data_IF_557145166366
#
_entry.id   IF_557145166366
#
_cell.length_a   1.000
_cell.length_b   1.000
_cell.length_c   1.000
_cell.angle_alpha   90.00
_cell.angle_beta   90.00
_cell.angle_gamma   90.00
#
_symmetry.space_group_name_H-M   'P 1'
#
loop_
_entity.id
_entity.type
_entity.pdbx_description
1 polymer ?
#
# COMPACT_ATOMS: atom_id res chain seq x y z
N UNK A 1 -3.75 60.53 -8.54
CA UNK A 1 -4.20 59.36 -9.58
C UNK A 1 -3.36 58.31 -9.32
N UNK A 2 -4.33 57.44 -8.85
CA UNK A 2 -3.41 56.04 -8.67
C UNK A 2 -4.29 55.01 -9.31
N UNK A 3 -3.51 54.41 -10.76
CA UNK A 3 -4.17 53.91 -12.13
C UNK A 3 -3.72 52.40 -11.25
N UNK A 4 -5.06 51.86 -10.48
CA UNK A 4 -4.88 50.44 -9.66
C UNK A 4 -5.37 49.75 -10.95
N UNK A 5 -5.23 48.57 -10.65
CA UNK A 5 -5.13 47.32 -11.90
C UNK A 5 -6.12 46.47 -11.94
N UNK A 6 -6.73 46.31 -12.93
CA UNK A 6 -7.96 45.26 -12.89
C UNK A 6 -8.25 44.36 -12.04
N UNK A 7 -9.12 43.59 -12.13
CA UNK A 7 -9.38 42.47 -11.43
C UNK A 7 -8.55 41.33 -11.76
N UNK A 8 -8.64 41.14 -12.95
CA UNK A 8 -7.44 40.04 -13.68
C UNK A 8 -5.99 40.40 -13.40
N UNK A 9 -5.55 41.51 -13.69
CA UNK A 9 -4.24 41.90 -13.41
C UNK A 9 -4.29 41.55 -11.75
N UNK A 10 -4.89 42.12 -10.92
CA UNK A 10 -4.55 41.96 -9.48
C UNK A 10 -4.67 40.49 -9.02
N UNK A 11 -5.66 39.28 -9.90
CA UNK A 11 -5.71 37.88 -9.55
C UNK A 11 -4.36 37.23 -10.02
N UNK A 12 -3.91 37.65 -11.03
CA UNK A 12 -2.37 37.10 -11.72
C UNK A 12 -0.98 37.41 -10.63
N UNK A 13 -1.51 39.34 -10.33
CA UNK A 13 -0.28 39.47 -9.45
C UNK A 13 -0.46 38.49 -8.34
N UNK A 14 -1.31 38.41 -7.37
CA UNK A 14 -1.59 37.48 -6.31
C UNK A 14 -1.85 36.20 -6.20
N UNK A 15 -1.36 35.83 -7.78
CA UNK A 15 -1.59 34.62 -8.00
C UNK A 15 -2.61 33.64 -7.36
N UNK A 16 -3.99 34.46 -7.58
CA UNK A 16 -4.94 33.48 -7.32
C UNK A 16 -6.20 33.81 -8.00
N UNK A 17 -7.35 33.12 -8.37
CA UNK A 17 -8.59 33.49 -9.28
C UNK A 17 -9.17 34.85 -9.11
N UNK A 18 -9.59 35.46 -10.09
CA UNK A 18 -10.91 36.16 -10.03
C UNK A 18 -11.80 35.75 -9.41
N UNK A 19 -12.49 34.49 -9.43
CA UNK A 19 -13.39 34.22 -8.57
C UNK A 19 -13.37 34.17 -6.87
N UNK A 20 -11.49 33.69 -6.81
CA UNK A 20 -11.33 34.01 -4.92
C UNK A 20 -11.53 35.72 -4.84
N UNK A 21 -11.10 36.66 -5.77
CA UNK A 21 -11.01 38.04 -5.31
C UNK A 21 -12.76 38.05 -5.21
N UNK A 22 -13.48 37.92 -5.93
CA UNK A 22 -14.89 38.23 -6.00
C UNK A 22 -14.94 37.18 -4.90
N UNK A 23 -15.09 36.31 -4.18
CA UNK A 23 -15.38 35.46 -3.39
C UNK A 23 -14.71 36.56 -1.21
N UNK A 24 -13.65 36.65 -1.60
CA UNK A 24 -12.80 37.78 -0.58
C UNK A 24 -13.93 39.10 -0.55
N UNK A 25 -13.88 39.70 -1.44
CA UNK A 25 -15.01 40.58 -1.48
C UNK A 25 -16.49 40.10 -0.51
N UNK A 26 -17.08 39.14 -1.50
CA UNK A 26 -18.57 38.72 -0.60
C UNK A 26 -18.24 38.41 0.72
N UNK A 27 -16.96 37.90 1.32
CA UNK A 27 -16.93 37.80 2.88
C UNK A 27 -16.05 38.42 3.93
N UNK A 28 -16.12 39.59 2.72
CA UNK A 28 -15.61 41.02 3.94
C UNK A 28 -13.65 41.21 3.87
N UNK A 29 -13.51 40.36 3.36
CA UNK A 29 -11.84 39.85 3.54
C UNK A 29 -11.14 40.83 2.43
N UNK A 30 -11.62 41.83 1.94
CA UNK A 30 -11.21 42.39 0.86
C UNK A 30 -11.93 43.50 0.64
N UNK A 31 -11.88 44.53 0.58
CA UNK A 31 -12.84 46.19 0.65
C UNK A 31 -13.17 46.24 -1.07
N UNK A 32 -14.24 46.46 -1.58
CA UNK A 32 -14.47 46.63 -2.83
C UNK A 32 -13.70 47.72 -3.59
N UNK A 33 -12.76 48.23 -4.20
CA UNK A 33 -12.21 49.28 -4.69
C UNK A 33 -12.96 50.24 -5.36
N UNK A 34 -13.06 51.43 -5.79
CA UNK A 34 -14.06 52.51 -6.51
C UNK A 34 -13.42 51.55 -8.18
N UNK A 35 -14.43 52.53 -8.78
CA UNK A 35 -14.66 52.55 -9.89
C UNK A 35 -13.94 53.39 -10.45
N UNK A 36 -13.25 53.47 -11.67
CA UNK A 36 -12.27 54.43 -12.87
C UNK A 36 -13.93 55.26 -13.85
N UNK A 37 -13.14 56.51 -14.34
CA UNK A 37 -14.16 56.93 -15.60
C UNK A 37 -14.94 55.81 -16.42
N UNK A 38 -14.25 54.79 -16.63
CA UNK A 38 -14.74 53.55 -17.52
C UNK A 38 -15.74 52.84 -16.79
N UNK A 39 -15.93 52.72 -15.86
CA UNK A 39 -17.22 51.79 -14.34
C UNK A 39 -16.17 50.65 -14.31
N UNK A 40 -14.91 50.41 -13.95
CA UNK A 40 -14.39 49.36 -13.84
C UNK A 40 -13.31 49.10 -12.25
N UNK A 41 -13.99 48.50 -11.80
CA UNK A 41 -12.97 48.15 -10.51
C UNK A 41 -11.32 48.57 -10.74
N UNK A 42 -10.48 49.29 -9.62
CA UNK A 42 -9.29 49.48 -9.21
C UNK A 42 -8.51 49.27 -8.55
N UNK A 43 -7.92 48.15 -8.59
CA UNK A 43 -7.24 47.19 -7.23
C UNK A 43 -5.65 48.43 -6.79
N UNK A 44 -5.52 49.25 -5.83
CA UNK A 44 -4.13 49.81 -5.94
C UNK A 44 -3.44 48.96 -4.97
N UNK A 45 -2.47 49.45 -4.25
CA UNK A 45 -1.21 48.83 -3.77
C UNK A 45 -1.87 47.76 -2.32
N UNK A 46 -2.58 48.37 -1.55
CA UNK A 46 -3.44 48.30 -0.67
C UNK A 46 -4.07 46.81 -0.79
N UNK A 47 -5.10 47.18 -1.52
CA UNK A 47 -5.73 45.42 -2.16
C UNK A 47 -5.01 44.80 -2.36
N UNK A 48 -3.80 45.16 -3.00
CA UNK A 48 -2.39 43.71 -3.90
C UNK A 48 -2.16 43.22 -2.58
N UNK A 49 -1.48 43.84 -1.32
CA UNK A 49 -1.10 43.61 -0.22
C UNK A 49 -2.15 42.66 0.63
N UNK A 50 -3.46 43.26 0.92
CA UNK A 50 -4.66 42.52 1.31
C UNK A 50 -4.50 41.12 0.87
N UNK A 51 -4.49 40.69 -0.46
CA UNK A 51 -4.67 39.80 -0.91
C UNK A 51 -3.30 39.13 -0.72
N UNK A 52 -2.49 38.94 -1.03
CA UNK A 52 -0.90 38.28 -0.60
C UNK A 52 -0.79 37.94 0.38
N UNK A 53 -1.54 39.00 1.52
CA UNK A 53 -1.74 38.76 3.20
C UNK A 53 -3.16 37.19 3.76
N UNK A 54 -3.74 37.14 3.02
CA UNK A 54 -4.80 36.55 3.04
C UNK A 54 -4.64 35.10 1.87
N UNK A 55 -3.70 35.21 0.86
CA UNK A 55 -3.35 33.85 0.26
C UNK A 55 -2.20 33.61 1.37
N UNK A 56 -1.87 34.57 2.02
CA UNK A 56 -0.32 33.45 2.81
C UNK A 56 -0.48 32.78 3.55
N UNK A 57 -1.81 33.61 4.55
CA UNK A 57 -2.36 32.66 6.10
C UNK A 57 -3.33 31.57 5.81
N UNK A 58 -4.12 31.84 4.43
CA UNK A 58 -4.32 30.70 3.91
C UNK A 58 -3.35 29.42 3.88
N UNK A 59 -2.79 29.74 2.83
CA UNK A 59 -1.33 28.56 2.55
C UNK A 59 -0.93 28.02 3.76
N UNK A 60 -0.68 28.67 4.87
CA UNK A 60 -0.26 28.77 6.08
C UNK A 60 -1.34 27.62 6.89
N UNK A 61 -2.66 27.14 6.45
CA UNK A 61 -3.31 27.21 7.06
C UNK A 61 -4.82 27.41 8.09
N UNK A 62 -4.37 28.93 7.82
CA UNK A 62 -5.18 29.76 8.56
C UNK A 62 -6.76 29.61 7.72
N UNK A 63 -8.19 29.30 8.58
CA UNK A 63 -9.23 29.29 7.96
C UNK A 63 -9.31 30.73 7.56
N UNK A 64 -10.17 30.89 6.54
CA UNK A 64 -10.60 31.98 5.29
C UNK A 64 -11.33 33.10 6.74
N UNK A 65 -12.34 32.55 7.85
CA UNK A 65 -13.19 32.80 7.92
C UNK A 65 -12.64 34.16 9.11
N UNK A 66 -11.40 33.39 9.53
CA UNK A 66 -10.62 34.38 10.73
C UNK A 66 -9.37 34.82 9.85
N UNK A 67 -8.61 35.19 8.92
CA UNK A 67 -7.97 35.37 8.40
C UNK A 67 -7.97 37.11 8.17
N UNK A 68 -9.13 37.67 8.01
CA UNK A 68 -9.65 38.73 8.11
C UNK A 68 -9.31 39.45 9.51
N UNK A 69 -9.75 39.08 11.04
CA UNK A 69 -9.64 39.05 12.21
C UNK A 69 -8.18 39.06 12.52
N UNK A 70 -7.24 38.23 12.23
CA UNK A 70 -5.83 38.12 12.30
C UNK A 70 -5.22 39.34 11.60
N UNK A 71 -5.58 40.11 10.48
CA UNK A 71 -4.60 41.10 9.57
C UNK A 71 -5.53 42.22 10.13
N UNK A 72 -6.64 42.16 10.87
CA UNK A 72 -7.10 43.70 11.20
C UNK A 72 -6.61 43.68 12.78
N UNK A 73 -5.73 43.12 13.40
CA UNK A 73 -5.32 43.34 14.79
C UNK A 73 -4.43 44.12 14.56
N UNK A 74 -4.22 44.18 15.98
CA UNK A 74 -2.95 45.08 16.73
C UNK A 74 -1.40 44.25 16.52
N UNK A 75 -0.49 44.56 16.67
CA UNK A 75 0.95 43.97 16.28
C UNK A 75 0.91 42.77 17.40
N UNK A 76 0.38 42.78 18.63
CA UNK A 76 0.73 41.62 19.67
C UNK A 76 -0.09 40.52 19.33
N UNK A 77 -1.66 41.22 19.38
CA UNK A 77 -2.98 39.78 18.80
C UNK A 77 -2.26 39.46 18.03
N UNK A 78 -1.89 39.63 16.57
CA UNK A 78 -1.50 39.14 15.15
C UNK A 78 -0.16 38.02 15.77
N UNK A 79 0.81 38.08 16.61
CA UNK A 79 2.18 37.39 17.14
C UNK A 79 0.98 36.08 17.64
N UNK A 80 0.44 36.70 18.44
CA UNK A 80 -0.30 35.65 19.18
C UNK A 80 -1.69 34.45 19.07
N UNK A 81 -1.97 35.15 17.73
CA UNK A 81 -2.73 34.31 16.56
C UNK A 81 -2.11 33.49 16.02
N UNK A 82 -0.58 33.74 15.01
CA UNK A 82 0.55 32.91 14.54
C UNK A 82 0.76 32.25 15.68
N UNK A 83 1.38 31.91 16.68
CA UNK A 83 1.49 30.79 17.60
C UNK A 83 0.13 30.12 17.94
N UNK A 84 -1.00 30.23 18.11
CA UNK A 84 -2.01 29.61 18.19
C UNK A 84 -2.04 28.64 16.54
N UNK A 85 -1.73 29.37 15.92
CA UNK A 85 -1.59 28.55 14.25
C UNK A 85 -0.76 27.61 14.30
N UNK A 86 0.36 27.91 14.78
CA UNK A 86 1.49 27.00 14.65
C UNK A 86 1.27 26.14 15.65
N UNK A 87 0.51 26.02 16.83
CA UNK A 87 0.21 25.25 18.15
C UNK A 87 -0.95 24.32 17.03
N UNK A 88 -1.96 24.34 16.66
CA UNK A 88 -2.93 24.07 15.95
C UNK A 88 -2.01 22.96 14.46
N UNK A 89 -1.70 23.55 13.77
CA UNK A 89 -0.92 22.71 12.96
C UNK A 89 0.11 21.62 13.58
N UNK A 90 1.16 21.87 14.58
CA UNK A 90 2.04 20.92 15.74
C UNK A 90 0.94 19.68 16.13
N UNK A 91 -0.07 19.79 16.97
CA UNK A 91 -0.94 18.96 17.20
C UNK A 91 -1.63 18.25 15.87
N UNK A 92 -1.86 18.83 14.87
CA UNK A 92 -2.73 18.10 13.52
C UNK A 92 -1.36 17.08 12.97
N UNK A 93 -0.12 17.75 12.76
CA UNK A 93 0.84 16.88 12.38
C UNK A 93 1.60 15.97 13.45
N UNK A 94 0.81 16.10 14.18
CA UNK A 94 1.45 14.94 15.73
C UNK A 94 0.42 13.99 15.28
N UNK A 95 -1.20 14.22 15.59
CA UNK A 95 -2.00 12.98 14.88
C UNK A 95 -1.99 12.45 13.47
N UNK A 96 -1.50 13.68 12.84
CA UNK A 96 -0.92 12.67 11.00
C UNK A 96 -0.02 11.54 11.28
N UNK A 97 1.16 11.91 12.23
CA UNK A 97 2.01 10.84 12.50
C UNK A 97 1.37 9.84 13.10
N UNK A 98 1.03 10.03 14.07
CA UNK A 98 0.52 8.99 15.22
C UNK A 98 -0.76 7.75 14.32
N UNK A 99 -1.12 8.58 13.22
CA UNK A 99 -2.19 7.78 12.21
C UNK A 99 -1.41 6.80 11.06
N UNK A 100 -0.50 7.98 10.66
CA UNK A 100 0.85 6.98 9.76
C UNK A 100 1.50 5.85 10.58
N UNK A 101 1.61 6.20 11.88
CA UNK A 101 2.45 4.81 12.40
C UNK A 101 1.53 3.54 12.67
N UNK A 102 0.48 4.31 13.02
CA UNK A 102 -0.58 3.10 13.23
C UNK A 102 -1.20 1.73 11.83
N UNK A 103 -1.12 2.90 10.60
CA UNK A 103 -1.17 2.05 9.57
C UNK A 103 0.69 1.57 9.06
N UNK A 104 1.46 1.62 9.41
CA UNK A 104 2.73 1.39 9.55
C UNK A 104 2.47 0.07 10.65
N UNK A 105 2.00 0.08 11.59
CA UNK A 105 2.31 -1.39 12.45
C UNK A 105 1.18 -2.42 11.69
N UNK A 106 0.11 -1.53 10.84
CA UNK A 106 -1.16 -3.08 10.64
C UNK A 106 -0.28 -3.32 9.03
N UNK A 107 0.39 -2.30 8.48
CA UNK A 107 1.73 -3.37 7.03
C UNK A 107 2.56 -3.87 7.46
N UNK A 108 3.17 -3.67 8.82
CA UNK A 108 3.91 -4.51 9.98
C UNK A 108 3.40 -4.93 10.79
N UNK A 109 2.44 -5.38 10.89
CA UNK A 109 1.96 -6.34 11.50
C UNK A 109 2.55 -8.06 11.13
N UNK A 110 2.07 -8.13 9.36
CA UNK A 110 2.29 -9.05 8.76
C UNK A 110 3.98 -9.08 9.09
N UNK A 111 4.69 -8.47 8.87
CA UNK A 111 6.06 -8.31 9.46
C UNK A 111 6.85 -8.80 10.85
N UNK A 112 5.63 -8.53 11.68
CA UNK A 112 6.08 -8.86 12.94
C UNK A 112 5.92 -10.42 13.68
N UNK A 113 4.65 -10.63 12.62
CA UNK A 113 4.29 -11.90 12.92
C UNK A 113 5.20 -12.74 12.21
N UNK A 114 6.26 -12.32 11.52
CA UNK A 114 7.47 -13.62 11.19
C UNK A 114 8.79 -12.99 11.33
N UNK A 115 9.65 -13.89 11.51
CA UNK A 115 10.88 -13.79 12.34
C UNK A 115 11.46 -13.16 11.53
N UNK A 116 13.19 -12.88 11.63
CA UNK A 116 13.78 -12.37 10.81
C UNK A 116 14.32 -13.54 9.34
N UNK A 117 14.24 -14.48 10.09
CA UNK A 117 14.74 -15.51 8.82
C UNK A 117 13.70 -15.63 7.55
N UNK A 118 12.22 -15.80 8.06
CA UNK A 118 11.53 -15.33 7.09
C UNK A 118 11.30 -14.47 6.34
N UNK A 119 11.73 -13.57 6.78
CA UNK A 119 11.60 -12.36 6.01
C UNK A 119 12.76 -12.11 5.12
N UNK A 120 14.12 -12.40 5.57
CA UNK A 120 14.97 -12.44 4.70
C UNK A 120 14.66 -13.47 3.47
N UNK A 121 13.65 -14.56 3.59
CA UNK A 121 13.31 -15.59 2.58
C UNK A 121 12.25 -14.75 1.29
N UNK A 122 11.59 -14.00 1.86
CA UNK A 122 10.60 -12.96 1.18
C UNK A 122 11.29 -12.05 0.45
N UNK A 123 12.73 -11.51 1.19
CA UNK A 123 13.22 -10.66 0.17
C UNK A 123 14.28 -11.04 -0.90
N UNK A 124 14.71 -12.48 -1.07
CA UNK A 124 15.56 -12.78 -1.64
C UNK A 124 14.41 -13.50 -3.07
N UNK A 125 12.97 -13.86 -2.70
CA UNK A 125 12.17 -14.39 -3.55
C UNK A 125 11.95 -13.42 -4.99
N UNK A 126 11.99 -11.95 -5.01
CA UNK A 126 12.49 -11.02 -5.84
C UNK A 126 13.35 -11.45 -6.90
N UNK A 127 14.59 -11.70 -6.35
CA UNK A 127 15.92 -12.18 -7.40
C UNK A 127 15.73 -13.47 -7.99
N UNK A 128 14.86 -14.00 -7.01
CA UNK A 128 14.96 -15.76 -8.12
C UNK A 128 13.44 -15.85 -8.92
N UNK A 129 12.74 -14.56 -9.29
CA UNK A 129 11.56 -14.59 -10.74
C UNK A 129 10.25 -14.59 -10.15
N UNK A 130 10.03 -14.39 -8.68
CA UNK A 130 8.88 -14.71 -8.24
C UNK A 130 8.56 -12.85 -8.23
N UNK A 131 6.99 -12.52 -8.36
CA UNK A 131 6.21 -11.47 -8.56
C UNK A 131 5.84 -11.26 -7.29
N UNK A 132 5.70 -9.88 -7.30
CA UNK A 132 5.05 -8.56 -5.98
C UNK A 132 3.67 -9.48 -5.68
N UNK A 133 3.17 -9.81 -6.29
CA UNK A 133 1.88 -10.65 -5.92
C UNK A 133 2.34 -12.29 -5.03
N UNK A 134 3.40 -12.74 -5.61
CA UNK A 134 3.46 -14.02 -5.25
C UNK A 134 4.39 -13.74 -3.80
N UNK A 135 5.68 -13.14 -3.71
CA UNK A 135 5.98 -12.38 -2.45
C UNK A 135 4.80 -12.13 -1.07
N UNK A 136 4.00 -11.49 -1.68
CA UNK A 136 2.42 -11.38 -0.64
C UNK A 136 1.68 -12.09 -0.30
N UNK A 137 1.67 -13.30 -1.79
CA UNK A 137 0.84 -14.82 -1.32
C UNK A 137 1.68 -15.28 -0.52
N UNK A 138 3.28 -15.53 -0.18
CA UNK A 138 4.03 -16.51 0.22
C UNK A 138 3.85 -15.66 1.85
N UNK A 139 3.76 -14.92 2.00
CA UNK A 139 4.21 -13.77 3.08
C UNK A 139 2.87 -14.59 3.68
N UNK A 140 1.67 -14.16 3.49
CA UNK A 140 0.61 -14.49 4.25
C UNK A 140 0.53 -15.83 4.39
N UNK A 141 0.82 -17.02 3.83
CA UNK A 141 0.98 -17.95 4.13
C UNK A 141 1.93 -19.03 4.93
N UNK A 142 3.08 -18.30 5.46
CA UNK A 142 4.08 -18.42 6.19
C UNK A 142 3.24 -17.79 7.87
N UNK A 143 2.83 -17.10 7.62
CA UNK A 143 2.01 -16.15 9.12
C UNK A 143 1.03 -17.11 9.44
N UNK A 144 0.02 -17.52 8.43
CA UNK A 144 -1.05 -18.88 9.03
C UNK A 144 -0.61 -20.23 9.02
N UNK A 145 0.76 -19.97 8.35
CA UNK A 145 1.75 -21.59 9.06
C UNK A 145 2.01 -21.54 10.64
N UNK A 146 2.83 -20.07 10.37
CA UNK A 146 3.58 -19.81 11.89
C UNK A 146 2.45 -19.91 12.86
N UNK A 147 1.48 -19.60 12.66
CA UNK A 147 0.28 -19.18 13.53
C UNK A 147 -0.53 -20.71 13.89
N UNK A 148 -0.54 -22.02 12.80
CA UNK A 148 -1.27 -23.56 12.85
C UNK A 148 -0.09 -24.40 13.35
N UNK A 149 1.32 -24.18 13.37
CA UNK A 149 2.44 -24.94 13.03
C UNK A 149 3.42 -24.15 13.82
N UNK A 150 3.76 -23.39 15.61
CA UNK A 150 4.29 -22.82 16.07
C UNK A 150 5.73 -23.43 16.77
N UNK A 151 5.59 -24.81 16.66
CA UNK A 151 6.85 -25.54 16.97
C UNK A 151 7.13 -26.33 16.20
N UNK A 152 6.93 -26.30 14.59
CA UNK A 152 7.20 -26.69 13.50
C UNK A 152 7.95 -25.91 12.46
N UNK A 153 7.52 -25.01 12.93
CA UNK A 153 7.47 -23.72 11.69
C UNK A 153 9.35 -22.94 11.48
N UNK A 154 10.34 -23.11 12.10
CA UNK A 154 11.47 -23.71 11.59
C UNK A 154 11.91 -24.76 10.60
N UNK A 155 11.41 -25.41 11.04
CA UNK A 155 11.56 -26.95 10.01
C UNK A 155 11.39 -26.88 8.87
N UNK A 156 9.50 -26.26 9.09
CA UNK A 156 9.23 -25.46 7.42
C UNK A 156 9.87 -24.74 6.79
N UNK A 157 10.41 -23.62 7.55
CA UNK A 157 11.33 -22.39 6.80
C UNK A 157 12.52 -23.25 6.44
N UNK A 158 13.33 -23.88 6.84
CA UNK A 158 14.34 -24.97 6.44
C UNK A 158 14.23 -25.71 5.45
N UNK A 159 12.70 -26.72 5.18
CA UNK A 159 12.50 -26.90 4.48
C UNK A 159 12.48 -25.81 3.04
N UNK A 160 11.98 -24.86 2.93
CA UNK A 160 11.35 -23.92 2.07
C UNK A 160 12.84 -23.19 2.06
N UNK A 161 13.97 -22.95 2.35
CA UNK A 161 15.44 -22.45 1.90
C UNK A 161 16.26 -23.37 1.39
N UNK A 162 15.93 -24.76 1.48
CA UNK A 162 16.86 -25.51 0.79
C UNK A 162 15.88 -26.07 -0.40
N UNK A 163 14.91 -25.83 -0.73
CA UNK A 163 14.06 -25.54 -2.15
C UNK A 163 14.53 -24.89 -3.00
N UNK A 164 14.92 -23.10 -2.34
CA UNK A 164 15.38 -21.95 -2.88
C UNK A 164 16.79 -22.25 -3.36
N UNK A 165 17.69 -23.23 -2.74
CA UNK A 165 19.04 -22.99 -2.59
C UNK A 165 19.21 -24.26 -4.27
N UNK A 166 18.22 -25.15 -4.62
CA UNK A 166 18.36 -25.62 -5.46
C UNK A 166 17.36 -25.22 -7.07
N UNK A 167 18.25 -24.60 -7.89
CA UNK A 167 18.07 -23.30 -8.91
C UNK A 167 16.67 -24.43 -10.06
N UNK A 168 17.34 -25.93 -9.34
CA UNK A 168 15.99 -26.39 -10.61
C UNK A 168 14.69 -26.42 -9.74
N UNK A 169 14.53 -26.62 -8.45
CA UNK A 169 13.26 -26.48 -7.45
C UNK A 169 12.87 -25.33 -8.34
N UNK A 170 13.20 -24.25 -8.17
CA UNK A 170 13.26 -22.53 -8.43
C UNK A 170 12.41 -22.39 -9.76
N UNK A 171 12.76 -23.08 -10.65
CA UNK A 171 12.44 -22.86 -11.74
C UNK A 171 11.44 -23.29 -12.46
N UNK A 172 10.89 -25.10 -11.03
CA UNK A 172 9.64 -25.60 -11.43
C UNK A 172 8.53 -24.54 -10.41
N UNK A 173 9.02 -23.94 -9.28
CA UNK A 173 8.06 -23.47 -8.32
C UNK A 173 7.98 -22.11 -9.34
N UNK A 174 8.42 -21.49 -9.90
CA UNK A 174 8.34 -20.10 -10.51
C UNK A 174 7.60 -20.45 -11.36
N UNK A 175 7.54 -21.39 -12.31
CA UNK A 175 6.51 -21.54 -13.25
C UNK A 175 5.10 -22.69 -12.36
N UNK A 176 5.07 -22.91 -11.45
CA UNK A 176 3.65 -22.98 -11.23
C UNK A 176 2.82 -22.91 -10.47
N UNK A 177 3.95 -21.56 -10.04
CA UNK A 177 3.10 -20.14 -9.28
C UNK A 177 2.74 -19.17 -10.69
N UNK A 178 3.17 -19.46 -11.26
CA UNK A 178 2.67 -18.39 -12.91
C UNK A 178 1.90 -19.03 -13.90
N UNK A 179 1.58 -20.62 -13.22
CA UNK A 179 0.63 -21.16 -14.08
C UNK A 179 -0.69 -21.44 -13.64
N UNK A 180 -0.71 -20.72 -12.05
CA UNK A 180 -2.11 -20.47 -11.37
C UNK A 180 -2.80 -19.48 -11.98
N UNK A 181 -1.83 -18.42 -12.92
CA UNK A 181 -3.43 -17.38 -13.42
C UNK A 181 -3.12 -17.78 -15.16
N UNK A 182 -3.26 -19.36 -15.70
CA UNK A 182 -3.12 -19.57 -16.49
C UNK A 182 -5.01 -20.24 -16.50
N UNK A 183 -5.35 -20.33 -18.33
CA UNK A 183 -6.41 -21.03 -18.35
C UNK A 183 -6.80 -22.30 -17.62
N UNK A 184 -7.58 -22.67 -17.16
CA UNK A 184 -7.63 -23.80 -16.56
C UNK A 184 -7.36 -25.05 -17.50
N UNK A 185 -8.28 -24.97 -18.68
CA UNK A 185 -8.24 -26.09 -19.61
C UNK A 185 -6.90 -25.73 -20.14
N UNK A 186 -5.72 -24.80 -20.11
CA UNK A 186 -5.05 -24.69 -21.17
C UNK A 186 -3.68 -25.93 -21.29
N UNK A 187 -3.15 -26.76 -21.90
CA UNK A 187 -2.81 -27.71 -22.02
C UNK A 187 -1.61 -27.89 -21.73
N UNK A 188 -0.54 -26.87 -21.58
CA UNK A 188 0.72 -26.40 -20.99
C UNK A 188 0.42 -27.08 -19.24
N UNK A 189 -0.92 -26.53 -18.62
CA UNK A 189 -0.69 -27.43 -17.10
C UNK A 189 -0.25 -29.18 -17.06
N UNK A 190 -0.77 -29.59 -17.98
CA UNK A 190 -0.62 -31.28 -17.81
C UNK A 190 1.03 -31.40 -17.92
N UNK A 191 1.40 -30.79 -19.05
CA UNK A 191 2.92 -31.08 -19.03
C UNK A 191 3.56 -30.61 -18.24
N UNK A 192 3.22 -29.37 -17.25
CA UNK A 192 3.88 -28.62 -15.91
C UNK A 192 3.61 -29.92 -14.57
N UNK A 193 2.19 -29.91 -14.67
CA UNK A 193 1.96 -31.36 -13.50
C UNK A 193 2.85 -32.51 -13.83
N UNK A 194 3.31 -32.36 -15.11
CA UNK A 194 4.17 -33.95 -15.25
C UNK A 194 5.53 -33.85 -14.52
N UNK A 195 5.79 -32.53 -14.84
CA UNK A 195 7.38 -32.48 -14.98
C UNK A 195 7.40 -31.56 -12.98
N UNK A 196 6.95 -31.00 -12.51
CA UNK A 196 6.72 -31.27 -11.10
C UNK A 196 6.85 -32.44 -10.48
N UNK A 197 5.75 -33.46 -11.06
CA UNK A 197 5.34 -34.46 -10.47
C UNK A 197 6.55 -35.08 -10.28
N UNK A 198 7.32 -35.57 -11.38
CA UNK A 198 8.31 -35.85 -11.38
C UNK A 198 9.79 -35.33 -10.55
N UNK A 199 9.41 -34.05 -10.77
CA UNK A 199 10.52 -33.04 -9.69
C UNK A 199 10.68 -33.94 -8.03
N UNK A 200 9.24 -34.01 -7.46
CA UNK A 200 8.83 -33.92 -6.02
C UNK A 200 8.81 -35.50 -5.81
N UNK A 201 8.82 -36.59 -7.35
CA UNK A 201 9.35 -37.67 -6.99
C UNK A 201 10.41 -37.70 -6.52
N UNK A 202 11.47 -37.49 -7.46
CA UNK A 202 12.73 -37.54 -7.32
C UNK A 202 13.33 -36.93 -5.71
N UNK A 203 12.97 -35.85 -5.30
CA UNK A 203 13.03 -35.31 -4.03
C UNK A 203 11.71 -34.93 -3.26
N UNK A 204 11.23 -36.58 -2.01
CA UNK A 204 10.05 -35.88 -1.78
C UNK A 204 10.09 -34.93 -0.56
N UNK A 205 11.36 -34.61 -0.32
CA UNK A 205 11.82 -33.61 0.67
C UNK A 205 11.68 -32.19 0.11
N UNK A 206 11.31 -31.95 -1.17
CA UNK A 206 11.32 -30.56 -1.45
C UNK A 206 9.71 -30.20 -1.74
N UNK A 207 8.63 -31.08 -1.76
CA UNK A 207 7.39 -30.64 -1.20
C UNK A 207 7.01 -30.24 0.23
N UNK A 208 6.78 -28.99 0.60
CA UNK A 208 6.30 -28.49 1.59
C UNK A 208 5.46 -29.50 2.52
N UNK A 209 5.71 -30.19 3.30
CA UNK A 209 5.02 -31.09 4.20
C UNK A 209 4.66 -30.57 5.32
N UNK A 210 3.81 -30.71 5.94
CA UNK A 210 3.17 -29.45 7.14
C UNK A 210 3.39 -31.17 7.98
N UNK A 211 4.83 -31.23 9.04
CA UNK A 211 4.76 -32.60 9.14
C UNK A 211 3.62 -32.26 10.74
N UNK A 212 2.96 -33.14 11.17
CA UNK A 212 1.81 -32.66 12.36
C UNK A 212 0.37 -32.21 12.38
N UNK A 213 0.21 -31.89 10.92
CA UNK A 213 -1.14 -31.38 10.85
C UNK A 213 -2.11 -32.55 10.54
N UNK A 214 -1.51 -33.56 9.67
CA UNK A 214 -2.62 -34.46 9.49
C UNK A 214 -3.13 -35.45 10.61
N UNK A 215 -2.15 -35.39 11.87
CA UNK A 215 -2.17 -36.45 13.29
C UNK A 215 -3.53 -35.60 13.59
N UNK A 216 -3.47 -34.40 13.65
CA UNK A 216 -4.44 -33.45 14.47
C UNK A 216 -6.06 -33.44 14.01
N UNK A 217 -7.29 -33.54 15.35
CA UNK A 217 -8.13 -33.78 14.46
C UNK A 217 -8.95 -32.84 13.39
N UNK A 218 -8.59 -31.41 13.28
CA UNK A 218 -8.80 -31.02 11.99
C UNK A 218 -7.55 -30.92 11.13
N UNK A 219 -7.21 -31.69 11.47
CA UNK A 219 -5.64 -31.55 10.61
C UNK A 219 -6.36 -31.36 8.36
N UNK A 220 -7.36 -31.96 8.23
CA UNK A 220 -7.37 -31.52 6.87
C UNK A 220 -8.62 -30.45 6.54
N UNK A 221 -8.83 -29.48 7.53
CA UNK A 221 -9.80 -28.15 7.34
C UNK A 221 -8.68 -27.18 7.88
N UNK A 222 -7.79 -27.50 8.53
CA UNK A 222 -6.29 -26.34 8.78
C UNK A 222 -5.42 -26.58 7.10
N UNK A 223 -5.31 -28.26 6.77
CA UNK A 223 -4.90 -28.26 5.39
C UNK A 223 -5.34 -27.56 4.38
N UNK A 224 -6.81 -27.40 4.19
CA UNK A 224 -7.41 -26.90 3.45
C UNK A 224 -7.55 -25.54 3.35
N UNK A 225 -7.35 -24.56 4.56
CA UNK A 225 -7.19 -23.24 4.49
C UNK A 225 -5.94 -22.79 4.35
N UNK A 226 -4.71 -23.76 4.50
CA UNK A 226 -3.56 -22.57 3.79
C UNK A 226 -3.07 -23.43 2.49
N UNK A 227 -3.81 -24.50 2.18
CA UNK A 227 -3.60 -24.83 0.55
C UNK A 227 -4.32 -23.57 -0.19
N UNK A 228 -5.99 -23.14 0.65
CA UNK A 228 -6.61 -22.55 -0.58
C UNK A 228 -6.43 -20.79 -0.34
N UNK A 229 -5.16 -20.32 0.39
CA UNK A 229 -5.14 -19.03 1.03
C UNK A 229 -4.51 -18.37 -0.47
N UNK A 230 -5.42 -17.79 -0.78
CA UNK A 230 -5.10 -17.00 -2.28
C UNK A 230 -5.90 -17.76 -3.51
N UNK A 231 -6.02 -18.44 -3.01
CA UNK A 231 -6.43 -20.14 -4.55
C UNK A 231 -7.83 -19.28 -5.03
N UNK A 232 -8.78 -18.65 -4.32
CA UNK A 232 -9.74 -18.03 -4.39
C UNK A 232 -9.76 -16.89 -6.29
N UNK A 233 -8.62 -16.61 -6.26
CA UNK A 233 -8.42 -15.65 -7.41
C UNK A 233 -7.53 -16.50 -8.76
N UNK A 234 -7.14 -17.57 -8.77
CA UNK A 234 -6.14 -17.84 -9.55
C UNK A 234 -6.76 -19.24 -10.27
N UNK A 235 -7.56 -19.27 -11.66
CA UNK A 235 -8.15 -20.11 -12.23
C UNK A 235 -7.90 -21.67 -12.69
N UNK A 236 -6.15 -21.52 -13.06
CA UNK A 236 -5.14 -22.66 -13.47
C UNK A 236 -4.93 -23.40 -11.87
N UNK A 237 -4.62 -22.90 -10.48
CA UNK A 237 -4.24 -23.47 -9.82
C UNK A 237 -4.86 -24.94 -8.94
N UNK A 238 -5.97 -24.81 -8.87
CA UNK A 238 -6.76 -25.88 -8.75
C UNK A 238 -6.67 -27.41 -9.49
N UNK A 239 -6.79 -27.40 -11.03
CA UNK A 239 -6.41 -28.26 -11.70
C UNK A 239 -5.01 -28.25 -11.62
N UNK A 240 -4.23 -27.48 -11.29
CA UNK A 240 -2.62 -27.81 -11.44
C UNK A 240 -1.99 -28.62 -9.92
N UNK A 241 -2.58 -28.45 -9.16
CA UNK A 241 -1.95 -28.85 -7.75
C UNK A 241 -2.99 -30.25 -7.50
N UNK A 242 -3.90 -30.44 -8.28
CA UNK A 242 -4.91 -31.48 -8.27
C UNK A 242 -3.79 -32.99 -9.17
N UNK A 243 -4.22 -32.03 -10.37
CA UNK A 243 -2.79 -33.21 -11.29
C UNK A 243 -1.60 -33.35 -10.46
N UNK A 244 -1.11 -32.85 -9.40
CA UNK A 244 0.47 -32.88 -9.29
C UNK A 244 0.42 -34.25 -8.17
N UNK A 245 -0.34 -33.76 -7.29
CA UNK A 245 -1.48 -34.65 -6.47
C UNK A 245 -1.36 -36.63 -6.46
N UNK A 246 -2.39 -36.40 -7.56
CA UNK A 246 -2.44 -37.27 -8.41
C UNK A 246 -1.16 -38.11 -9.17
N UNK A 247 -0.20 -37.38 -9.43
CA UNK A 247 0.89 -38.09 -10.02
C UNK A 247 1.95 -38.28 -9.16
N UNK A 248 2.04 -37.89 -8.29
CA UNK A 248 2.85 -38.17 -7.19
C UNK A 248 2.26 -39.46 -6.30
N UNK A 249 1.17 -39.26 -5.94
CA UNK A 249 0.63 -40.81 -5.75
C UNK A 249 0.85 -42.00 -6.25
N UNK A 250 0.62 -42.12 -7.81
CA UNK A 250 0.41 -42.85 -8.81
C UNK A 250 2.07 -43.32 -8.59
N UNK A 251 3.23 -42.00 -8.66
CA UNK A 251 4.46 -43.04 -8.88
C UNK A 251 4.79 -43.57 -7.55
N UNK A 252 4.45 -43.12 -6.31
CA UNK A 252 4.84 -43.96 -4.81
C UNK A 252 4.34 -45.21 -5.10
N UNK A 253 3.30 -45.56 -5.82
CA UNK A 253 2.52 -46.47 -5.49
C UNK A 253 3.34 -47.81 -6.55
N UNK A 254 3.58 -47.02 -8.22
CA UNK A 254 4.46 -48.15 -9.03
C UNK A 254 5.67 -48.59 -8.46
N UNK A 255 6.71 -48.06 -7.28
CA UNK A 255 7.78 -48.51 -6.80
C UNK A 255 7.95 -49.08 -5.46
N UNK A 256 6.51 -49.55 -5.29
CA UNK A 256 6.47 -50.63 -4.31
C UNK A 256 6.34 -52.09 -4.64
N UNK A 257 6.43 -52.09 -5.66
CA UNK A 257 6.30 -53.83 -6.63
C UNK A 257 7.58 -53.92 -7.12
#
# INVERSE_FOLDING_TARGET
>A
MTDGVTIGQAAAFAGVTVKTIRHYHKNGLLAEPGRDSSGYRRYGTAHLLRLVQVRTLAGAGVPLAEAGAILDADPDRFAASLVEVEKDLTARIEELAARRETLRRLTQGDRVLLPGRALALLDRMPGLGFSDPDVTTAREALILVRALLPEGFEDYLAQIERGLDDPRHVAVVTLLWAAGDWDPDDPRIEELATEAARHFAADPSLLPTLPGLRDREDGRTRERLLTHHGEEQRPGWTRLTALIEHKVRAARESGRT
#
